data_IF_836144488028
#
_entry.id   IF_836144488028
#
_cell.length_a   1.000
_cell.length_b   1.000
_cell.length_c   1.000
_cell.angle_alpha   90.00
_cell.angle_beta   90.00
_cell.angle_gamma   90.00
#
_symmetry.space_group_name_H-M   'P 1'
#
loop_
_entity.id
_entity.type
_entity.pdbx_description
1 polymer ?
#
# COMPACT_ATOMS: atom_id res chain seq x y z
N UNK A 1 -7.08 -31.57 -2.72
CA UNK A 1 -6.72 -31.42 -4.24
C UNK A 1 -5.96 -30.21 -4.09
N UNK A 2 -4.49 -30.25 -4.14
CA UNK A 2 -3.45 -29.14 -4.35
C UNK A 2 -3.48 -28.86 -6.05
N UNK A 3 -4.00 -27.75 -6.34
CA UNK A 3 -4.06 -27.01 -7.09
C UNK A 3 -2.77 -26.34 -7.09
N UNK A 4 -1.53 -26.17 -7.51
CA UNK A 4 -0.67 -25.25 -8.08
C UNK A 4 -1.16 -24.36 -8.95
N UNK A 5 -1.99 -23.24 -8.30
CA UNK A 5 -2.55 -22.40 -9.65
C UNK A 5 -1.44 -21.00 -9.29
N UNK A 6 -1.39 -20.59 -10.36
CA UNK A 6 0.06 -19.44 -10.16
C UNK A 6 -0.73 -18.50 -9.12
N UNK A 7 0.36 -18.18 -8.15
CA UNK A 7 -0.21 -16.98 -7.21
C UNK A 7 0.24 -15.30 -7.71
N UNK A 8 -0.29 -14.56 -7.75
CA UNK A 8 0.25 -13.05 -7.84
C UNK A 8 0.12 -11.96 -6.92
N UNK A 9 0.65 -11.14 -6.43
CA UNK A 9 0.69 -10.05 -5.84
C UNK A 9 0.62 -8.78 -6.41
N UNK A 10 -0.78 -8.21 -6.13
CA UNK A 10 -1.37 -7.11 -6.33
C UNK A 10 -1.22 -6.31 -5.29
N UNK A 11 -0.09 -5.36 -5.88
CA UNK A 11 -0.09 -4.15 -4.91
C UNK A 11 -0.76 -2.84 -4.63
N UNK A 12 -1.51 -2.56 -3.83
CA UNK A 12 -2.25 -1.12 -4.17
C UNK A 12 -1.39 0.06 -3.55
N UNK A 13 -1.95 1.60 -3.91
CA UNK A 13 -1.71 3.05 -3.12
C UNK A 13 -3.56 3.10 -2.80
N UNK A 14 -3.62 3.83 -1.90
CA UNK A 14 -5.06 4.31 -1.85
C UNK A 14 -5.02 5.64 -0.52
N UNK A 15 -5.63 6.88 -1.29
CA UNK A 15 -5.94 8.06 -0.46
C UNK A 15 -6.89 7.94 0.02
N UNK A 16 -6.78 7.60 1.52
CA UNK A 16 -7.65 7.16 2.88
C UNK A 16 -8.37 8.48 3.47
N UNK A 17 -7.45 9.68 3.11
CA UNK A 17 -8.40 10.86 3.38
C UNK A 17 -7.54 12.21 2.92
N UNK A 18 -8.05 12.99 2.91
CA UNK A 18 -7.58 14.29 2.53
C UNK A 18 -8.07 15.59 3.24
N UNK A 19 -7.30 16.57 3.78
CA UNK A 19 -7.38 17.84 4.32
C UNK A 19 -6.88 18.48 2.88
N UNK A 20 -7.39 20.01 3.47
CA UNK A 20 -6.75 21.10 2.47
C UNK A 20 -5.35 21.33 2.28
N UNK A 21 -4.71 20.54 3.04
CA UNK A 21 -3.07 20.77 3.45
C UNK A 21 -2.23 19.62 3.07
N UNK A 22 -3.09 18.05 3.57
CA UNK A 22 -2.40 16.65 3.76
C UNK A 22 -3.10 15.80 3.23
N UNK A 23 -2.67 14.62 3.12
CA UNK A 23 -3.40 13.21 2.57
C UNK A 23 -2.87 11.98 3.02
N UNK A 24 -3.62 11.44 3.75
CA UNK A 24 -3.69 10.02 4.60
C UNK A 24 -3.03 9.41 3.55
N UNK A 25 -2.09 8.59 3.02
CA UNK A 25 -1.85 7.54 1.81
C UNK A 25 -1.60 6.54 2.86
N UNK A 26 -2.47 5.40 2.31
CA UNK A 26 -2.34 3.73 2.48
C UNK A 26 -1.88 3.04 1.51
N UNK A 27 -0.89 2.20 1.62
CA UNK A 27 -0.30 0.89 0.76
C UNK A 27 -0.60 -0.16 1.27
N UNK A 28 -0.26 -1.30 -0.13
CA UNK A 28 -0.31 -2.69 0.76
C UNK A 28 -0.53 -3.20 -0.50
N UNK A 29 -0.88 -4.53 0.01
CA UNK A 29 -1.58 -5.52 -1.47
C UNK A 29 -2.26 -6.47 -1.25
N UNK A 30 -2.81 -7.48 -1.91
CA UNK A 30 -3.57 -8.50 -2.10
C UNK A 30 -2.96 -9.94 -2.99
N UNK A 31 -2.88 -11.16 -2.49
CA UNK A 31 -2.48 -12.12 -2.92
C UNK A 31 -4.00 -12.93 -3.54
N UNK A 32 -3.51 -13.20 -4.82
CA UNK A 32 -4.71 -13.91 -5.64
C UNK A 32 -3.56 -15.27 -6.30
N UNK A 33 -4.78 -16.18 -6.05
CA UNK A 33 -4.14 -17.30 -6.62
C UNK A 33 -5.64 -17.71 -8.09
N UNK A 34 -4.79 -18.27 -9.16
CA UNK A 34 -5.59 -18.33 -9.81
C UNK A 34 -6.13 -20.31 -9.59
N UNK A 35 -7.81 -20.20 -9.95
CA UNK A 35 -8.49 -21.65 -9.69
C UNK A 35 -9.47 -21.68 -10.99
N UNK A 36 -10.11 -22.51 -10.89
CA UNK A 36 -10.64 -22.93 -12.29
C UNK A 36 -11.60 -22.06 -13.10
N UNK A 37 -12.24 -21.42 -11.52
CA UNK A 37 -13.27 -20.33 -12.07
C UNK A 37 -13.12 -18.74 -12.24
N UNK A 38 -11.52 -18.33 -12.16
CA UNK A 38 -11.22 -17.30 -12.10
C UNK A 38 -9.85 -16.85 -10.89
N UNK A 39 -9.54 -15.78 -10.56
CA UNK A 39 -8.95 -15.41 -9.53
C UNK A 39 -9.44 -15.42 -8.00
N UNK A 40 -9.05 -15.91 -7.26
CA UNK A 40 -9.55 -15.57 -5.83
C UNK A 40 -8.58 -14.59 -5.10
N UNK A 41 -8.51 -13.71 -3.84
CA UNK A 41 -8.20 -13.54 -3.01
C UNK A 41 -7.75 -14.88 -2.12
N UNK A 42 -6.28 -15.17 -1.79
CA UNK A 42 -6.05 -15.80 -0.41
C UNK A 42 -6.04 -15.19 0.57
N UNK A 43 -6.45 -16.00 1.71
CA UNK A 43 -6.68 -15.52 3.11
C UNK A 43 -4.71 -15.55 3.98
N UNK A 44 -4.82 -14.78 4.97
CA UNK A 44 -3.38 -14.36 5.29
C UNK A 44 -3.24 -16.19 6.18
N UNK A 45 -4.17 -16.89 6.24
CA UNK A 45 -3.56 -17.98 6.72
C UNK A 45 -3.05 -18.99 6.46
N UNK A 46 -3.77 -18.59 4.96
CA UNK A 46 -3.07 -19.56 3.02
C UNK A 46 -1.62 -19.11 2.90
N UNK A 47 -0.94 -18.05 3.32
CA UNK A 47 -0.17 -17.68 3.28
C UNK A 47 1.69 -18.07 3.77
N UNK A 48 2.62 -17.83 3.43
CA UNK A 48 4.08 -18.46 3.74
C UNK A 48 4.41 -17.06 4.69
N UNK A 49 4.72 -17.88 5.67
CA UNK A 49 5.14 -17.16 7.16
C UNK A 49 5.76 -15.67 6.51
N UNK A 50 6.52 -15.47 5.92
CA UNK A 50 7.26 -13.91 5.20
C UNK A 50 6.54 -13.48 4.44
N UNK A 51 5.24 -13.77 4.05
CA UNK A 51 3.89 -13.13 3.26
C UNK A 51 3.01 -12.38 3.83
N UNK A 52 2.31 -13.58 5.21
CA UNK A 52 1.68 -13.02 6.23
C UNK A 52 1.49 -11.93 6.97
N UNK A 53 0.88 -10.57 7.18
CA UNK A 53 1.31 -9.66 7.92
C UNK A 53 0.03 -9.88 9.31
N UNK A 54 0.70 -9.25 10.49
CA UNK A 54 0.26 -9.70 11.66
C UNK A 54 -0.95 -8.37 11.65
N UNK A 55 -2.06 -8.35 11.22
CA UNK A 55 -2.47 -6.91 11.30
C UNK A 55 -3.70 -6.31 10.16
N UNK A 56 -3.72 -7.71 9.30
CA UNK A 56 -4.13 -7.02 7.91
C UNK A 56 -3.63 -6.63 7.09
N UNK A 57 -3.69 -6.72 5.38
CA UNK A 57 -3.21 -5.77 4.55
C UNK A 57 -3.51 -4.39 4.31
N UNK A 58 -4.74 -3.49 4.84
CA UNK A 58 -5.81 -2.47 4.67
C UNK A 58 -6.16 -2.67 6.29
N UNK A 59 -6.44 -1.34 6.24
CA UNK A 59 -7.55 -0.60 7.64
C UNK A 59 -6.38 0.16 8.76
N UNK A 60 -6.99 0.51 10.08
CA UNK A 60 -6.35 1.19 11.19
C UNK A 60 -5.29 0.59 11.98
N UNK A 61 -5.63 -1.16 11.33
CA UNK A 61 -4.50 -2.09 12.05
C UNK A 61 -3.92 -2.60 11.24
N UNK A 62 -3.46 -1.73 10.14
CA UNK A 62 -2.66 -2.99 8.82
C UNK A 62 -1.30 -2.58 9.40
N UNK A 63 -0.49 -3.66 9.13
CA UNK A 63 1.10 -4.05 9.49
C UNK A 63 1.89 -3.58 8.70
N UNK A 64 3.18 -2.93 9.19
CA UNK A 64 4.12 -2.74 7.68
C UNK A 64 4.38 -3.78 6.87
N UNK A 65 5.03 -2.96 5.71
CA UNK A 65 5.34 -3.86 4.62
C UNK A 65 6.68 -3.88 4.53
N UNK A 66 7.88 -3.01 5.52
CA UNK A 66 8.77 -3.13 5.73
C UNK A 66 8.87 -1.49 5.82
N UNK A 67 10.22 -0.78 6.17
CA UNK A 67 10.51 0.82 6.36
C UNK A 67 9.86 1.30 4.60
N UNK A 68 9.04 2.52 5.12
CA UNK A 68 8.30 3.14 3.95
C UNK A 68 8.24 4.80 3.99
N UNK A 69 9.06 5.21 2.76
CA UNK A 69 8.62 6.56 2.06
C UNK A 69 7.63 6.88 1.11
N UNK A 70 6.51 7.38 1.18
CA UNK A 70 5.64 8.23 0.85
C UNK A 70 5.88 9.37 0.08
N UNK A 71 6.54 9.36 -1.35
CA UNK A 71 6.89 10.86 -1.92
C UNK A 71 5.43 11.54 -2.64
N UNK A 72 4.81 12.61 -2.57
CA UNK A 72 4.43 13.49 -2.94
C UNK A 72 5.01 14.19 -4.27
N UNK A 73 4.50 14.14 -5.53
CA UNK A 73 5.05 14.64 -6.87
C UNK A 73 4.78 15.60 -7.06
N UNK A 74 5.10 17.09 -7.67
CA UNK A 74 4.25 17.70 -8.43
C UNK A 74 4.27 17.37 -10.16
N UNK A 75 3.63 18.29 -10.59
CA UNK A 75 3.41 17.98 -12.15
C UNK A 75 4.71 17.82 -13.22
N UNK A 76 5.90 18.24 -12.44
CA UNK A 76 7.33 17.98 -13.39
C UNK A 76 7.95 16.74 -12.37
N UNK A 77 7.21 15.92 -11.72
CA UNK A 77 7.38 15.00 -11.08
C UNK A 77 9.06 15.22 -10.33
N UNK A 78 9.10 16.33 -9.75
CA UNK A 78 9.70 16.51 -8.44
C UNK A 78 9.15 16.39 -7.30
N UNK A 79 9.65 15.99 -6.05
CA UNK A 79 9.34 15.42 -5.00
C UNK A 79 8.94 16.69 -4.43
N UNK A 80 7.61 17.09 -3.93
CA UNK A 80 7.11 18.29 -3.05
C UNK A 80 6.72 18.31 -1.39
N UNK A 81 6.47 17.25 -1.13
CA UNK A 81 6.67 16.78 0.09
C UNK A 81 6.91 15.23 0.13
N UNK A 82 7.12 14.63 1.08
CA UNK A 82 7.33 13.33 2.08
C UNK A 82 7.04 13.17 3.39
N UNK A 83 6.87 11.36 3.82
CA UNK A 83 6.67 11.25 4.97
C UNK A 83 6.87 9.73 4.93
N UNK A 84 7.43 9.02 6.08
CA UNK A 84 8.46 8.14 6.31
C UNK A 84 7.47 7.28 7.43
N UNK A 85 7.63 5.79 7.50
CA UNK A 85 6.76 5.10 8.53
C UNK A 85 7.81 3.74 8.71
N UNK A 86 7.96 2.83 9.71
CA UNK A 86 8.36 1.65 9.61
C UNK A 86 7.34 0.52 10.67
N UNK A 87 6.25 1.24 11.23
CA UNK A 87 5.45 1.09 11.99
C UNK A 87 3.54 0.69 11.22
N UNK A 88 3.40 0.89 10.31
CA UNK A 88 2.07 0.77 9.77
C UNK A 88 2.59 0.70 8.28
N UNK A 89 1.36 0.48 7.52
CA UNK A 89 1.62 0.63 6.00
C UNK A 89 0.82 1.81 5.72
N UNK A 90 0.69 2.82 6.40
CA UNK A 90 -0.50 4.03 5.70
C UNK A 90 0.24 5.59 6.75
N UNK A 91 0.29 6.65 6.22
CA UNK A 91 0.59 8.05 6.60
C UNK A 91 0.42 9.39 6.62
N UNK A 92 0.22 9.93 7.10
CA UNK A 92 0.27 11.82 6.57
C UNK A 92 1.11 11.98 5.58
N UNK A 93 1.02 12.88 5.36
CA UNK A 93 1.88 13.87 4.20
C UNK A 93 1.47 15.06 4.57
N UNK A 94 2.02 16.13 4.68
CA UNK A 94 1.07 17.37 5.29
C UNK A 94 2.27 18.21 4.20
N UNK A 95 1.62 19.45 4.29
CA UNK A 95 2.05 20.57 3.64
C UNK A 95 1.72 20.69 1.72
N UNK A 96 0.84 20.09 1.67
CA UNK A 96 0.33 20.27 0.44
C UNK A 96 -1.07 21.42 0.23
N UNK A 97 -0.82 22.09 -1.32
CA UNK A 97 -1.17 23.04 -1.46
C UNK A 97 -3.04 22.78 -1.92
N UNK A 98 -4.23 23.13 -1.57
CA UNK A 98 -5.58 22.91 -2.19
C UNK A 98 -5.39 23.06 -3.54
N UNK A 99 -6.36 22.55 -4.27
CA UNK A 99 -6.51 22.74 -5.34
C UNK A 99 -5.53 22.22 -6.76
N UNK A 100 -4.62 21.73 -5.96
CA UNK A 100 -3.84 21.24 -7.05
C UNK A 100 -3.83 19.69 -7.25
N UNK A 101 -3.18 19.04 -8.48
CA UNK A 101 -2.88 18.03 -8.86
C UNK A 101 -1.41 17.37 -8.23
N UNK A 102 -1.83 16.28 -7.31
CA UNK A 102 -0.32 15.27 -7.23
C UNK A 102 -0.59 14.15 -7.94
N UNK A 103 1.06 13.47 -8.14
CA UNK A 103 1.09 12.22 -7.71
C UNK A 103 1.79 11.27 -6.60
N UNK A 104 1.65 10.47 -6.31
CA UNK A 104 1.84 9.58 -5.02
C UNK A 104 2.94 8.47 -5.16
N UNK A 105 4.14 8.05 -4.74
CA UNK A 105 4.51 7.37 -5.26
C UNK A 105 5.55 6.52 -3.33
N UNK A 106 5.11 5.64 -3.23
CA UNK A 106 5.51 4.53 -2.33
C UNK A 106 6.61 3.74 -2.61
N UNK A 107 7.73 3.81 -2.00
CA UNK A 107 8.70 3.00 -1.84
C UNK A 107 8.82 1.91 -0.34
N UNK A 108 9.42 1.41 -0.22
CA UNK A 108 9.51 -0.09 0.98
C UNK A 108 10.81 -0.38 0.98
N UNK A 109 11.94 -0.66 1.77
CA UNK A 109 12.74 -1.06 1.92
C UNK A 109 14.25 -0.49 0.79
N UNK A 110 13.37 0.89 -0.20
CA UNK A 110 14.76 1.25 -1.06
C UNK A 110 13.87 0.92 -2.30
#
# INVERSE_FOLDING_TARGET
MTGTGQRHFEPFIHLVDVTHTSALVAWGGFFFEERSDGWVVVDDDDLEAGRRRDGGSIGVASAPYGRAVVEVLGADDHVVASAATDECNHVWVEGLEPDTGYRYRVRVDG
#
